data_IF_331185718203
#
_entry.id   IF_331185718203
#
_cell.length_a   1.000
_cell.length_b   1.000
_cell.length_c   1.000
_cell.angle_alpha   90.00
_cell.angle_beta   90.00
_cell.angle_gamma   90.00
#
_symmetry.space_group_name_H-M   'P 1'
#
loop_
_entity.id
_entity.type
_entity.pdbx_description
1 polymer ?
#
# COMPACT_ATOMS: atom_id res chain seq x y z
N UNK A 1 63.85 -29.14 -4.70
CA UNK A 1 62.22 -28.50 -4.60
C UNK A 1 61.22 -29.28 -4.70
N UNK A 2 60.27 -29.68 -3.75
CA UNK A 2 59.88 -30.52 -3.72
C UNK A 2 58.32 -29.63 -3.50
N UNK A 3 57.59 -29.36 -4.85
CA UNK A 3 55.85 -28.75 -4.87
C UNK A 3 55.21 -29.24 -4.11
N UNK A 4 54.36 -28.65 -3.22
CA UNK A 4 53.61 -29.20 -1.94
C UNK A 4 52.32 -29.76 -2.80
N UNK A 5 51.48 -30.88 -2.79
CA UNK A 5 50.86 -31.66 -3.26
C UNK A 5 49.62 -30.66 -3.14
N UNK A 6 48.01 -30.71 -3.94
CA UNK A 6 47.12 -29.84 -3.30
C UNK A 6 46.20 -31.10 -2.70
N UNK A 7 46.24 -30.67 -1.35
CA UNK A 7 45.69 -31.50 -0.33
C UNK A 7 44.08 -31.30 -0.90
N UNK A 8 43.56 -32.41 -0.87
CA UNK A 8 42.11 -32.49 -1.49
C UNK A 8 40.93 -32.06 -0.81
N UNK A 9 39.89 -31.24 -0.38
CA UNK A 9 39.59 -30.53 0.10
C UNK A 9 38.69 -31.92 1.01
N UNK A 10 38.28 -31.73 2.32
CA UNK A 10 37.80 -32.58 2.80
C UNK A 10 36.39 -32.29 2.94
N UNK A 11 35.61 -33.61 3.08
CA UNK A 11 34.20 -33.50 2.92
C UNK A 11 33.18 -32.50 4.02
N UNK A 12 34.01 -32.29 5.14
CA UNK A 12 33.72 -31.34 6.32
C UNK A 12 33.62 -29.52 5.47
N UNK A 13 34.98 -29.27 4.70
CA UNK A 13 34.93 -28.04 4.44
C UNK A 13 34.07 -28.09 2.88
N UNK A 14 33.99 -29.06 2.44
CA UNK A 14 33.04 -28.88 1.30
C UNK A 14 31.34 -28.22 1.80
N UNK A 15 31.18 -28.87 2.98
CA UNK A 15 29.52 -28.72 3.57
C UNK A 15 29.67 -27.57 4.39
N UNK A 16 30.90 -26.73 5.20
CA UNK A 16 31.34 -25.44 5.13
C UNK A 16 30.79 -24.50 4.21
N UNK A 17 31.54 -24.76 3.03
CA UNK A 17 31.47 -23.68 2.13
C UNK A 17 29.98 -23.61 1.50
N UNK A 18 29.92 -25.32 1.20
CA UNK A 18 28.54 -25.14 0.95
C UNK A 18 26.96 -24.21 2.05
N UNK A 19 27.62 -24.34 3.40
CA UNK A 19 26.75 -23.58 4.07
C UNK A 19 26.64 -22.11 3.81
N UNK A 20 28.25 -21.57 3.58
CA UNK A 20 28.33 -20.39 3.68
C UNK A 20 28.08 -19.41 2.38
N UNK A 21 28.20 -20.62 1.54
CA UNK A 21 27.42 -20.13 -0.03
C UNK A 21 25.40 -19.83 0.17
N UNK A 22 24.83 -20.79 0.81
CA UNK A 22 23.75 -20.85 1.45
C UNK A 22 23.54 -19.88 2.09
N UNK A 23 24.06 -19.24 3.28
CA UNK A 23 23.91 -18.03 3.76
C UNK A 23 24.60 -16.93 3.17
N UNK A 24 24.63 -16.57 2.05
CA UNK A 24 25.38 -15.27 0.99
C UNK A 24 24.06 -15.40 0.49
N UNK A 25 23.47 -16.31 -0.57
CA UNK A 25 22.17 -16.35 -0.92
C UNK A 25 20.67 -16.08 -0.47
N UNK A 26 20.51 -16.72 0.70
CA UNK A 26 19.68 -16.01 1.31
C UNK A 26 19.93 -14.33 2.00
N UNK A 27 20.51 -14.08 2.35
CA UNK A 27 21.12 -12.64 2.72
C UNK A 27 20.67 -11.78 1.47
N UNK A 28 21.65 -11.93 0.33
CA UNK A 28 20.85 -11.12 -1.28
C UNK A 28 19.48 -11.49 -1.82
N UNK A 29 19.03 -12.41 -0.93
CA UNK A 29 17.33 -12.32 -1.33
C UNK A 29 16.77 -11.84 -0.44
N UNK A 30 16.84 -11.62 0.85
CA UNK A 30 16.72 -10.50 1.56
C UNK A 30 17.35 -9.31 0.97
N UNK A 31 18.04 -8.68 0.95
CA UNK A 31 18.64 -7.42 0.80
C UNK A 31 17.81 -7.00 -0.95
N UNK A 32 17.58 -8.20 -2.09
CA UNK A 32 16.97 -7.88 -3.02
C UNK A 32 15.23 -7.74 -2.98
N UNK A 33 14.82 -8.37 -1.77
CA UNK A 33 13.18 -7.95 -1.48
C UNK A 33 13.24 -6.77 -0.61
N UNK A 34 13.95 -5.96 -0.03
CA UNK A 34 14.09 -5.08 0.83
C UNK A 34 14.23 -3.90 0.17
N UNK A 35 14.97 -4.08 -1.58
CA UNK A 35 15.16 -2.86 -2.69
C UNK A 35 13.59 -3.20 -3.25
N UNK A 36 13.40 -4.27 -3.35
CA UNK A 36 12.08 -4.05 -4.92
C UNK A 36 11.17 -3.62 -3.47
N UNK A 37 10.80 -3.78 -2.34
CA UNK A 37 9.89 -3.25 -1.31
C UNK A 37 10.51 -1.60 -0.88
N UNK A 38 11.45 -1.56 -0.79
CA UNK A 38 12.03 0.57 -0.78
C UNK A 38 11.29 0.83 -2.20
N UNK A 39 11.53 0.40 -3.74
CA UNK A 39 11.17 0.67 -4.82
C UNK A 39 9.79 1.23 -4.55
N UNK A 40 8.80 -0.24 -4.61
CA UNK A 40 7.33 0.10 -4.44
C UNK A 40 6.88 1.09 -3.23
N UNK A 41 7.30 0.97 -1.97
CA UNK A 41 7.06 2.13 -1.57
C UNK A 41 7.19 3.31 -2.28
N UNK A 42 8.58 3.80 -2.51
CA UNK A 42 8.98 5.35 -3.21
C UNK A 42 7.69 4.81 -3.92
N UNK A 43 7.56 4.12 -5.16
CA UNK A 43 6.62 4.38 -6.14
C UNK A 43 5.05 5.10 -5.90
N UNK A 44 4.87 3.98 -4.45
CA UNK A 44 3.15 4.09 -4.08
C UNK A 44 3.14 5.67 -3.27
N UNK A 45 4.35 5.65 -2.77
CA UNK A 45 4.46 7.30 -1.38
C UNK A 45 4.45 8.19 -2.85
N UNK A 46 4.78 8.22 -3.78
CA UNK A 46 4.59 9.33 -4.68
C UNK A 46 3.38 9.60 -5.67
N UNK A 47 2.75 8.20 -5.89
CA UNK A 47 1.35 8.29 -6.59
C UNK A 47 0.60 9.25 -5.15
N UNK A 48 0.13 8.56 -4.32
CA UNK A 48 0.22 9.24 -2.87
C UNK A 48 0.28 10.80 -2.63
N UNK A 49 1.34 11.32 -2.64
CA UNK A 49 1.58 12.58 -2.17
C UNK A 49 1.00 12.99 -3.67
N UNK A 50 0.88 13.05 -5.01
CA UNK A 50 0.14 13.54 -5.97
C UNK A 50 -1.03 13.46 -5.81
N UNK A 51 -2.14 12.34 -5.38
CA UNK A 51 -3.53 12.36 -5.04
C UNK A 51 -3.58 13.23 -4.12
N UNK A 52 -2.79 13.31 -2.51
CA UNK A 52 -3.02 14.06 -1.74
C UNK A 52 -2.98 15.86 -2.51
N UNK A 53 -1.75 16.05 -3.23
CA UNK A 53 -2.06 17.84 -4.04
C UNK A 53 -3.05 17.90 -4.70
N UNK A 54 -3.45 16.64 -5.56
CA UNK A 54 -4.80 16.91 -6.40
C UNK A 54 -5.74 17.09 -6.01
N UNK A 55 -6.05 16.17 -4.37
CA UNK A 55 -7.27 16.31 -3.20
C UNK A 55 -7.50 17.98 -3.18
N UNK A 56 -6.18 18.29 -2.64
CA UNK A 56 -6.01 19.71 -1.89
C UNK A 56 -6.28 20.94 -2.99
N UNK A 57 -5.90 20.62 -4.33
CA UNK A 57 -6.26 21.42 -5.40
C UNK A 57 -7.83 21.43 -5.72
N UNK A 58 -8.13 20.15 -6.04
CA UNK A 58 -9.80 19.95 -6.10
C UNK A 58 -10.79 20.63 -4.96
N UNK A 59 -10.18 20.60 -3.57
CA UNK A 59 -11.04 20.93 -2.23
C UNK A 59 -10.94 22.59 -2.91
N UNK A 60 -9.85 23.57 -2.81
CA UNK A 60 -9.78 25.00 -3.60
C UNK A 60 -10.55 25.11 -4.07
N UNK A 61 -10.19 24.59 -5.68
CA UNK A 61 -11.27 24.15 -6.50
C UNK A 61 -12.54 24.85 -7.03
N UNK A 62 -13.24 23.86 -6.06
CA UNK A 62 -14.51 23.77 -5.66
C UNK A 62 -14.89 24.79 -4.41
N UNK A 63 -14.19 24.97 -3.69
CA UNK A 63 -14.45 26.27 -3.04
C UNK A 63 -14.69 27.72 -3.75
N UNK A 64 -13.46 27.64 -4.29
CA UNK A 64 -14.01 28.85 -5.41
C UNK A 64 -15.14 29.03 -6.54
N UNK A 65 -15.19 27.63 -6.94
CA UNK A 65 -16.68 27.67 -7.82
C UNK A 65 -18.03 27.64 -6.47
N UNK A 66 -17.90 27.17 -5.50
CA UNK A 66 -18.79 27.87 -4.59
C UNK A 66 -19.37 29.48 -4.52
N UNK A 67 -18.00 30.03 -4.18
CA UNK A 67 -18.24 31.66 -4.18
C UNK A 67 -18.16 32.31 -5.51
N UNK A 68 -17.59 31.60 -6.73
CA UNK A 68 -18.55 32.48 -7.73
C UNK A 68 -19.83 32.09 -7.84
N UNK A 69 -20.48 30.70 -7.82
CA UNK A 69 -21.86 30.54 -8.06
C UNK A 69 -22.61 31.64 -6.99
N UNK A 70 -22.20 31.64 -5.96
CA UNK A 70 -22.99 32.04 -4.64
C UNK A 70 -23.23 34.45 -5.30
N UNK A 71 -21.80 34.44 -6.07
CA UNK A 71 -22.07 35.93 -6.09
C UNK A 71 -22.38 35.67 -7.46
N UNK A 72 -22.59 34.77 -8.38
CA UNK A 72 -23.55 35.02 -9.69
C UNK A 72 -24.72 34.66 -9.86
N UNK A 73 -25.08 34.29 -8.49
CA UNK A 73 -26.63 34.37 -8.09
C UNK A 73 -26.78 35.14 -7.32
N UNK A 74 -26.19 36.68 -6.83
CA UNK A 74 -26.59 37.11 -5.93
C UNK A 74 -26.95 38.10 -6.55
N UNK A 75 -27.00 38.28 -7.80
CA UNK A 75 -27.51 39.19 -9.04
C UNK A 75 -29.10 38.97 -9.25
N UNK A 76 -29.05 37.45 -9.03
CA UNK A 76 -31.02 37.66 -9.62
C UNK A 76 -31.49 37.41 -8.09
N UNK A 77 -30.72 36.52 -7.10
CA UNK A 77 -31.66 36.22 -6.01
C UNK A 77 -30.79 36.91 -4.84
N UNK A 78 -32.10 36.66 -3.08
CA UNK A 78 -30.50 37.57 -2.50
C UNK A 78 -29.32 35.98 -1.84
N UNK A 79 -28.23 36.59 -1.60
CA UNK A 79 -27.31 35.80 -1.09
C UNK A 79 -27.17 35.18 -0.49
N UNK A 80 -28.05 34.91 1.10
CA UNK A 80 -28.69 34.07 1.85
C UNK A 80 -29.24 32.59 0.95
N UNK A 81 -30.05 32.71 0.03
CA UNK A 81 -30.64 31.56 -0.85
C UNK A 81 -29.48 31.10 -1.93
N UNK A 82 -28.92 32.16 -2.34
CA UNK A 82 -28.07 31.72 -3.33
C UNK A 82 -26.76 30.52 -2.73
N UNK A 83 -27.00 30.99 -1.39
CA UNK A 83 -25.73 30.25 -0.61
C UNK A 83 -26.46 28.81 0.00
N UNK A 84 -27.48 28.82 0.04
CA UNK A 84 -28.18 27.88 0.70
C UNK A 84 -28.57 26.56 -0.74
N UNK A 85 -28.46 27.05 -1.84
CA UNK A 85 -28.43 26.21 -2.61
C UNK A 85 -27.52 25.67 -3.07
N UNK A 86 -26.64 26.61 -3.12
CA UNK A 86 -24.69 25.72 -3.18
C UNK A 86 -24.58 24.64 -2.25
N UNK A 87 -25.03 24.94 -1.01
CA UNK A 87 -24.99 24.31 0.40
C UNK A 87 -25.78 22.96 -0.03
N UNK A 88 -27.03 22.76 -0.38
CA UNK A 88 -27.75 21.57 -0.99
C UNK A 88 -26.86 20.77 -1.87
N UNK A 89 -26.51 21.63 -3.06
CA UNK A 89 -25.21 20.86 -3.86
C UNK A 89 -24.33 19.88 -3.06
N UNK A 90 -23.79 20.51 -2.24
CA UNK A 90 -22.53 19.68 -1.93
C UNK A 90 -23.19 18.74 -0.68
N UNK A 91 -24.35 19.70 -0.19
CA UNK A 91 -25.19 17.89 0.94
C UNK A 91 -25.77 16.74 -0.01
N UNK A 92 -25.65 16.77 -1.11
CA UNK A 92 -26.43 15.71 -2.18
C UNK A 92 -25.00 15.12 -2.28
N UNK A 93 -24.03 16.07 -2.83
CA UNK A 93 -22.67 15.54 -3.50
C UNK A 93 -22.02 14.50 -2.18
N UNK A 94 -22.10 14.98 -0.99
CA UNK A 94 -21.54 14.61 0.72
C UNK A 94 -22.20 12.97 0.78
N UNK A 95 -23.68 13.10 0.75
CA UNK A 95 -24.53 12.19 0.43
C UNK A 95 -23.89 10.76 -0.26
N UNK A 96 -23.55 11.42 -1.68
CA UNK A 96 -23.67 10.23 -2.59
C UNK A 96 -22.31 9.78 -2.19
N UNK A 97 -21.25 10.14 -1.89
CA UNK A 97 -19.88 9.71 -1.52
C UNK A 97 -19.66 9.13 -0.48
N UNK A 98 -20.61 9.53 1.06
CA UNK A 98 -20.58 8.64 2.00
C UNK A 98 -21.14 7.30 1.22
N UNK A 99 -22.04 7.26 1.27
CA UNK A 99 -23.24 5.87 0.64
C UNK A 99 -22.11 5.02 0.04
N UNK A 100 -21.73 5.60 -1.47
CA UNK A 100 -20.84 4.92 -1.72
C UNK A 100 -19.16 4.18 -0.90
N UNK A 101 -18.73 5.06 -0.21
CA UNK A 101 -17.62 4.43 0.35
C UNK A 101 -17.99 3.81 1.58
N UNK A 102 -19.07 4.19 2.23
CA UNK A 102 -19.61 3.02 3.15
C UNK A 102 -19.79 1.66 2.67
N UNK A 103 -20.33 1.81 1.21
CA UNK A 103 -20.43 0.57 0.87
C UNK A 103 -19.26 -0.18 0.56
N UNK A 104 -18.20 0.85 -0.12
CA UNK A 104 -17.21 0.09 -0.76
C UNK A 104 -16.15 -0.27 0.68
N UNK A 105 -16.05 0.27 1.48
CA UNK A 105 -15.69 -0.18 3.08
C UNK A 105 -15.67 -1.56 3.18
N UNK A 106 -17.06 -1.35 3.22
CA UNK A 106 -17.93 -3.08 3.72
C UNK A 106 -17.25 -4.34 2.81
N UNK A 107 -16.66 -3.98 1.73
CA UNK A 107 -16.42 -4.54 0.74
C UNK A 107 -14.74 -5.23 1.20
N UNK A 108 -13.85 -4.23 1.98
CA UNK A 108 -12.72 -4.18 2.18
C UNK A 108 -12.61 -5.38 3.05
N UNK A 109 -12.15 -6.73 3.15
CA UNK A 109 -11.57 -7.48 4.09
C UNK A 109 -9.85 -7.10 4.26
N UNK A 110 -10.00 -6.57 5.95
CA UNK A 110 -8.76 -6.06 6.30
C UNK A 110 -7.65 -7.56 6.49
N UNK A 111 -8.22 -8.40 6.57
CA UNK A 111 -7.36 -9.57 6.69
C UNK A 111 -7.32 -11.05 5.50
N UNK A 112 -6.17 -11.14 4.95
CA UNK A 112 -6.32 -12.03 3.29
C UNK A 112 -6.70 -13.73 4.30
N UNK A 113 -7.64 -13.52 4.34
CA UNK A 113 -9.04 -14.89 4.49
C UNK A 113 -7.95 -16.19 4.04
N UNK A 114 -8.12 -16.41 2.99
CA UNK A 114 -6.72 -17.32 2.05
C UNK A 114 -5.49 -17.32 2.46
N UNK A 115 -5.10 -16.63 2.74
CA UNK A 115 -3.53 -16.72 3.46
C UNK A 115 -3.39 -16.77 4.99
N UNK A 116 -3.91 -16.42 5.64
CA UNK A 116 -4.42 -17.11 7.08
C UNK A 116 -5.10 -18.53 7.08
N UNK A 117 -5.83 -18.84 6.55
CA UNK A 117 -6.38 -20.28 6.03
C UNK A 117 -4.59 -21.04 6.08
N UNK A 118 -4.42 -21.08 5.04
CA UNK A 118 -3.21 -21.55 4.47
C UNK A 118 -2.12 -21.75 5.78
N UNK A 119 -1.71 -20.78 6.09
CA UNK A 119 -0.88 -20.62 7.31
C UNK A 119 -1.57 -21.59 8.46
N UNK A 120 -2.85 -21.55 8.86
CA UNK A 120 -3.44 -22.23 9.88
C UNK A 120 -3.29 -23.94 9.72
N UNK A 121 -3.79 -24.46 8.13
CA UNK A 121 -3.06 -25.62 7.48
C UNK A 121 -1.76 -25.94 7.96
N UNK A 122 -0.95 -24.97 7.10
CA UNK A 122 0.70 -25.62 7.17
C UNK A 122 1.14 -25.77 9.13
N UNK A 123 0.57 -24.73 10.27
CA UNK A 123 1.19 -24.83 11.37
C UNK A 123 0.48 -26.45 12.57
N UNK A 124 -0.92 -26.38 11.42
CA UNK A 124 -1.68 -27.85 11.72
C UNK A 124 -0.48 -28.88 11.41
N UNK A 125 -0.30 -29.24 10.14
CA UNK A 125 0.87 -29.85 9.68
C UNK A 125 2.26 -29.86 10.66
N UNK A 126 2.52 -29.18 10.56
CA UNK A 126 4.09 -28.62 11.31
C UNK A 126 3.78 -29.34 12.88
N UNK A 127 2.53 -29.60 13.90
CA UNK A 127 2.25 -29.73 15.02
C UNK A 127 2.24 -31.54 15.18
N UNK A 128 1.32 -32.15 13.96
CA UNK A 128 0.78 -33.26 13.95
C UNK A 128 2.11 -34.05 13.33
N UNK A 129 3.21 -33.52 13.13
CA UNK A 129 5.04 -34.18 12.49
C UNK A 129 5.39 -34.22 14.15
N UNK A 130 5.15 -33.46 14.74
CA UNK A 130 5.76 -33.59 16.44
C UNK A 130 5.08 -34.27 17.52
N UNK A 131 4.14 -34.68 17.44
CA UNK A 131 3.42 -35.68 18.37
C UNK A 131 3.54 -37.06 17.87
#
# INVERSE_FOLDING_TARGET
MTAPTPEQPTIGQLVSDLGADLSKLFRQEVELARTELREEAVKAGKAASLLSVAGVAGLMAAFLVSLAVVFGLDSVIDAGWAALIVAVIWGAVGAIAYTNGRKRMREVSPVPEKTVETLKEDARWARDLKS
#
